data_IF_592027207116
#
_entry.id   IF_592027207116
#
_cell.length_a   1.000
_cell.length_b   1.000
_cell.length_c   1.000
_cell.angle_alpha   90.00
_cell.angle_beta   90.00
_cell.angle_gamma   90.00
#
_symmetry.space_group_name_H-M   'P 1'
#
loop_
_entity.id
_entity.type
_entity.pdbx_description
1 polymer ?
#
# COMPACT_ATOMS: atom_id res chain seq x y z
N UNK A 1 -0.92 -11.79 -24.96
CA UNK A 1 -1.88 -10.55 -24.18
C UNK A 1 -3.06 -11.13 -23.61
N UNK A 2 -3.29 -12.04 -22.75
CA UNK A 2 -4.72 -12.47 -22.10
C UNK A 2 -4.84 -11.10 -21.78
N UNK A 3 -6.04 -10.36 -22.10
CA UNK A 3 -6.37 -9.71 -20.95
C UNK A 3 -6.55 -9.90 -19.20
N UNK A 4 -5.85 -9.42 -18.96
CA UNK A 4 -5.90 -9.79 -17.23
C UNK A 4 -7.08 -9.93 -16.66
N UNK A 5 -7.75 -10.35 -15.57
CA UNK A 5 -8.67 -10.55 -14.92
C UNK A 5 -9.31 -9.33 -14.77
N UNK A 6 -10.46 -8.79 -15.36
CA UNK A 6 -11.25 -7.40 -15.80
C UNK A 6 -11.90 -7.62 -14.40
N UNK A 7 -11.91 -6.18 -13.45
CA UNK A 7 -12.65 -6.14 -12.49
C UNK A 7 -13.89 -5.58 -12.76
N UNK A 8 -15.03 -5.68 -12.29
CA UNK A 8 -16.03 -5.14 -13.05
C UNK A 8 -15.73 -3.31 -12.44
N UNK A 9 -16.32 -2.74 -13.81
CA UNK A 9 -16.17 -1.37 -13.69
C UNK A 9 -17.15 -0.62 -12.92
N UNK A 10 -18.53 -1.34 -12.47
CA UNK A 10 -19.33 -0.85 -11.53
C UNK A 10 -19.32 -0.69 -10.19
N UNK A 11 -18.57 -1.51 -10.19
CA UNK A 11 -17.52 -1.84 -8.77
C UNK A 11 -16.42 -0.84 -8.49
N UNK A 12 -15.97 -0.61 -9.42
CA UNK A 12 -14.43 0.56 -9.21
C UNK A 12 -15.48 1.92 -9.34
N UNK A 13 -16.38 2.35 -10.21
CA UNK A 13 -16.64 3.38 -10.18
C UNK A 13 -17.11 3.65 -8.75
N UNK A 14 -18.29 2.65 -8.19
CA UNK A 14 -18.97 2.82 -6.79
C UNK A 14 -17.95 3.41 -6.10
N UNK A 15 -16.21 2.34 -5.52
CA UNK A 15 -15.61 2.73 -4.87
C UNK A 15 -14.96 3.97 -5.24
N UNK A 16 -14.43 4.40 -6.32
CA UNK A 16 -14.21 5.89 -6.76
C UNK A 16 -15.53 6.83 -5.64
N UNK A 17 -16.63 6.64 -6.17
CA UNK A 17 -17.24 7.54 -6.05
C UNK A 17 -17.98 7.83 -4.33
N UNK A 18 -17.31 6.57 -3.50
CA UNK A 18 -17.65 6.79 -2.23
C UNK A 18 -16.27 7.53 -1.42
N UNK A 19 -15.53 7.34 -1.92
CA UNK A 19 -13.95 8.14 -1.44
C UNK A 19 -14.21 9.81 -1.79
N UNK A 20 -14.64 10.10 -3.29
CA UNK A 20 -14.56 11.28 -4.03
C UNK A 20 -15.99 12.00 -2.89
N UNK A 21 -17.02 11.51 -2.79
CA UNK A 21 -18.03 11.94 -1.69
C UNK A 21 -17.80 12.60 -0.45
N UNK A 22 -16.67 11.24 0.24
CA UNK A 22 -16.32 10.96 1.90
C UNK A 22 -14.89 12.68 1.48
N UNK A 23 -14.51 12.42 0.13
CA UNK A 23 -13.16 14.17 0.29
C UNK A 23 -13.66 15.35 0.11
N UNK A 24 -14.76 15.05 -0.90
CA UNK A 24 -15.59 16.46 -0.64
C UNK A 24 -16.47 17.13 0.48
N UNK A 25 -16.48 16.35 1.54
CA UNK A 25 -17.07 16.61 2.74
C UNK A 25 -16.02 16.49 3.64
N UNK A 26 -15.14 16.69 3.35
CA UNK A 26 -13.90 16.00 4.52
C UNK A 26 -12.31 16.50 4.41
N UNK A 27 -12.30 17.72 3.95
CA UNK A 27 -10.71 18.71 4.08
C UNK A 27 -10.18 17.60 4.74
N UNK A 28 -8.19 17.88 4.45
CA UNK A 28 -7.11 17.06 4.93
C UNK A 28 -7.71 18.12 6.44
N UNK A 29 -7.66 16.59 7.41
CA UNK A 29 -7.47 16.87 8.87
C UNK A 29 -5.88 17.67 9.01
N UNK A 30 -5.87 17.73 10.22
CA UNK A 30 -3.90 18.15 10.95
C UNK A 30 -3.71 16.73 11.66
N UNK A 31 -4.55 16.05 12.19
CA UNK A 31 -4.47 15.04 12.58
C UNK A 31 -4.88 13.52 11.46
N UNK A 32 -4.36 12.43 11.06
CA UNK A 32 -4.58 11.41 10.27
C UNK A 32 -5.32 9.95 11.32
N UNK A 33 -6.57 10.19 11.88
CA UNK A 33 -6.96 9.08 12.24
C UNK A 33 -7.96 8.21 11.40
N UNK A 34 -8.75 6.98 12.07
CA UNK A 34 -9.95 5.98 11.70
C UNK A 34 -10.73 7.02 11.85
N UNK A 35 -11.65 7.43 10.58
CA UNK A 35 -12.71 7.82 10.68
C UNK A 35 -14.39 6.87 10.80
N UNK A 36 -14.72 7.14 12.19
CA UNK A 36 -15.75 5.55 12.28
C UNK A 36 -16.98 5.36 11.45
N UNK A 37 -17.00 6.87 10.84
CA UNK A 37 -18.45 6.85 10.23
C UNK A 37 -18.44 6.24 8.39
N UNK A 38 -16.64 6.38 7.75
CA UNK A 38 -16.63 6.24 7.09
C UNK A 38 -16.55 4.52 6.76
N UNK A 39 -15.38 4.01 8.18
CA UNK A 39 -15.60 2.49 8.23
C UNK A 39 -16.91 2.05 8.62
N UNK A 40 -17.94 2.60 9.02
CA UNK A 40 -19.51 2.14 9.04
C UNK A 40 -19.59 1.99 7.73
N UNK A 41 -19.83 2.80 6.82
CA UNK A 41 -20.05 3.09 5.49
C UNK A 41 -19.46 2.36 4.45
N UNK A 42 -18.63 1.59 4.60
CA UNK A 42 -17.58 0.89 3.98
C UNK A 42 -17.84 -0.71 4.30
N UNK A 43 -18.07 -0.63 5.43
CA UNK A 43 -18.32 -2.03 6.37
C UNK A 43 -20.18 -2.82 5.64
N UNK A 44 -20.82 -1.47 5.69
CA UNK A 44 -22.06 -1.76 5.45
C UNK A 44 -22.34 -2.21 3.73
N UNK A 45 -20.97 -1.32 2.81
CA UNK A 45 -21.00 -1.62 1.32
C UNK A 45 -20.10 -3.05 1.17
N UNK A 46 -19.99 -3.89 2.35
CA UNK A 46 -19.04 -5.02 1.83
C UNK A 46 -17.15 -4.71 1.58
N UNK A 47 -17.00 -3.43 2.10
CA UNK A 47 -15.52 -3.15 1.77
C UNK A 47 -14.47 -2.87 2.28
N UNK A 48 -14.24 -3.33 3.45
CA UNK A 48 -13.68 -3.91 4.79
C UNK A 48 -13.04 -5.13 4.52
N UNK A 49 -13.54 -6.40 4.47
CA UNK A 49 -13.79 -7.73 4.20
C UNK A 49 -13.80 -7.87 3.06
N UNK A 50 -13.22 -7.51 1.94
CA UNK A 50 -13.62 -7.58 0.48
C UNK A 50 -12.99 -8.74 0.20
N UNK A 51 -11.73 -9.11 0.67
CA UNK A 51 -10.88 -10.53 -0.07
C UNK A 51 -11.67 -11.49 1.37
N UNK A 52 -12.22 -11.15 2.13
CA UNK A 52 -12.28 -12.69 3.10
C UNK A 52 -12.95 -13.68 2.51
N UNK A 53 -13.49 -14.63 2.81
CA UNK A 53 -14.09 -15.85 2.83
C UNK A 53 -15.73 -15.53 3.47
N UNK A 54 -17.09 -15.77 2.80
CA UNK A 54 -17.81 -15.33 3.16
C UNK A 54 -18.61 -16.18 4.20
N UNK A 55 -18.01 -17.22 4.35
CA UNK A 55 -18.13 -17.99 6.01
C UNK A 55 -17.43 -17.03 6.67
N UNK A 56 -16.38 -16.20 6.64
CA UNK A 56 -16.21 -15.10 7.32
C UNK A 56 -16.39 -13.57 7.24
N UNK A 57 -17.48 -13.50 6.94
CA UNK A 57 -18.15 -12.25 6.73
C UNK A 57 -17.54 -11.30 5.44
N UNK A 58 -16.69 -11.93 4.68
CA UNK A 58 -16.32 -11.43 3.57
C UNK A 58 -16.99 -11.78 2.20
N UNK A 59 -16.86 -10.98 1.05
CA UNK A 59 -17.16 -11.02 -0.18
C UNK A 59 -16.93 -12.03 -0.64
N UNK A 60 -15.20 -12.52 -0.78
CA UNK A 60 -15.04 -13.69 -1.48
C UNK A 60 -14.30 -12.89 -2.64
N UNK A 61 -14.11 -11.82 -3.05
CA UNK A 61 -13.35 -11.07 -3.82
C UNK A 61 -12.33 -10.99 -3.61
N UNK A 62 -11.22 -10.96 -4.97
CA UNK A 62 -9.67 -10.93 -5.24
C UNK A 62 -9.40 -10.16 -5.54
N UNK A 63 -7.52 -9.96 -4.87
CA UNK A 63 -6.81 -8.97 -4.71
C UNK A 63 -6.99 -8.21 -5.73
N UNK A 64 -7.35 -8.24 -6.94
CA UNK A 64 -7.30 -7.22 -7.86
C UNK A 64 -8.42 -6.44 -7.26
N UNK A 65 -9.77 -6.61 -7.37
CA UNK A 65 -10.97 -6.03 -6.38
C UNK A 65 -10.50 -5.11 -5.18
N UNK A 66 -9.25 -5.70 -4.69
CA UNK A 66 -8.63 -4.87 -3.22
C UNK A 66 -7.70 -3.97 -3.65
N UNK A 67 -7.19 -4.48 -4.72
CA UNK A 67 -6.07 -3.64 -5.68
C UNK A 67 -6.93 -1.93 -5.90
N UNK A 68 -8.24 -2.14 -6.54
CA UNK A 68 -8.52 -1.10 -6.86
C UNK A 68 -9.01 -0.03 -5.82
N UNK A 69 -9.97 -1.04 -4.59
CA UNK A 69 -9.93 -0.05 -3.46
C UNK A 69 -9.14 0.44 -2.91
N UNK A 70 -7.79 0.22 -2.64
CA UNK A 70 -6.82 0.39 -2.17
C UNK A 70 -6.33 1.85 -2.83
N UNK A 71 -6.53 1.47 -4.34
CA UNK A 71 -6.06 2.42 -5.66
C UNK A 71 -7.03 3.80 -5.24
N UNK A 72 -8.25 3.21 -5.46
CA UNK A 72 -9.31 4.58 -4.95
C UNK A 72 -8.95 5.15 -3.30
N UNK A 73 -9.00 4.40 -2.65
CA UNK A 73 -8.62 4.85 -1.45
C UNK A 73 -7.92 6.65 -1.58
N UNK A 74 -6.12 5.84 -1.99
CA UNK A 74 -5.36 6.64 -2.20
C UNK A 74 -5.64 7.45 -3.16
N UNK A 75 -5.74 7.63 -4.33
CA UNK A 75 -6.12 8.60 -5.44
C UNK A 75 -6.62 9.79 -4.31
N UNK A 76 -7.51 9.38 -4.18
CA UNK A 76 -8.81 10.25 -3.54
C UNK A 76 -8.24 11.16 -2.39
N UNK A 77 -6.92 10.56 -1.83
CA UNK A 77 -6.53 11.20 -0.44
C UNK A 77 -7.19 10.54 0.66
N UNK A 78 -7.35 9.38 0.67
CA UNK A 78 -8.59 9.19 1.91
C UNK A 78 -7.23 8.27 2.46
N UNK A 79 -7.32 8.47 3.98
CA UNK A 79 -6.30 7.71 4.71
C UNK A 79 -7.19 6.44 5.60
N UNK A 80 -7.31 5.10 5.68
CA UNK A 80 -8.29 4.06 6.47
C UNK A 80 -6.75 3.11 6.26
N UNK A 81 -7.18 2.33 7.33
CA UNK A 81 -6.84 0.88 7.75
C UNK A 81 -7.64 -0.26 6.77
N UNK A 82 -7.36 -0.33 5.18
CA UNK A 82 -8.22 -1.19 4.70
C UNK A 82 -7.73 -2.35 3.98
N UNK A 83 -6.00 -1.89 3.68
CA UNK A 83 -5.54 -3.00 3.24
C UNK A 83 -4.42 -3.51 4.17
N UNK A 84 -4.00 -3.17 5.67
CA UNK A 84 -4.11 -3.55 7.17
C UNK A 84 -4.65 -4.17 7.64
N UNK A 85 -6.31 -4.22 7.70
CA UNK A 85 -7.35 -5.22 8.34
C UNK A 85 -7.28 -6.29 7.33
N UNK A 86 -7.91 -5.90 6.04
CA UNK A 86 -8.08 -7.10 5.12
C UNK A 86 -7.21 -7.79 4.71
N UNK A 87 -6.53 -7.40 4.10
CA UNK A 87 -5.35 -7.53 2.70
C UNK A 87 -4.06 -8.26 4.12
N UNK A 88 -3.96 -8.15 5.12
CA UNK A 88 -2.85 -8.94 5.94
C UNK A 88 -3.53 -9.26 7.41
N UNK A 89 -3.93 -8.80 8.09
CA UNK A 89 -4.21 -8.85 9.50
C UNK A 89 -5.62 -10.31 9.56
N UNK A 90 -6.32 -10.01 8.81
CA UNK A 90 -7.69 -11.24 8.47
C UNK A 90 -6.94 -11.96 7.28
N UNK A 91 -6.11 -11.91 6.68
CA UNK A 91 -6.07 -12.84 5.72
C UNK A 91 -4.90 -13.72 6.63
N UNK A 92 -4.17 -13.49 7.53
CA UNK A 92 -3.10 -13.91 8.55
C UNK A 92 -4.03 -14.96 9.28
N UNK A 93 -5.24 -14.45 9.92
CA UNK A 93 -6.11 -15.24 10.61
C UNK A 93 -6.75 -16.55 9.68
N UNK A 94 -7.20 -16.01 8.77
CA UNK A 94 -7.88 -17.24 8.00
C UNK A 94 -6.58 -18.40 7.16
N UNK A 95 -5.34 -17.80 6.79
CA UNK A 95 -4.51 -18.60 6.58
C UNK A 95 -3.60 -19.48 7.56
N UNK A 96 -4.19 -19.22 8.79
CA UNK A 96 -3.27 -19.55 9.85
C UNK A 96 -4.79 -20.81 10.82
N UNK A 97 -6.06 -20.64 9.84
CA UNK A 97 -7.16 -21.22 10.69
C UNK A 97 -7.75 -20.61 11.91
N UNK A 98 -7.96 -19.21 12.00
CA UNK A 98 -8.09 -19.13 13.66
C UNK A 98 -9.51 -17.57 13.10
N UNK A 99 -9.94 -18.15 14.14
CA UNK A 99 -11.34 -17.25 14.21
C UNK A 99 -11.03 -15.85 14.03
N UNK A 100 -12.29 -14.88 13.06
CA UNK A 100 -11.93 -13.36 13.05
C UNK A 100 -13.33 -12.82 13.32
N UNK A 101 -13.62 -11.88 14.26
CA UNK A 101 -14.61 -11.55 14.31
C UNK A 101 -14.97 -9.87 13.78
N UNK A 102 -15.85 -8.92 14.04
CA UNK A 102 -16.07 -7.67 13.45
C UNK A 102 -15.25 -6.50 13.75
N UNK A 103 -14.29 -7.38 14.39
CA UNK A 103 -13.21 -5.64 15.16
C UNK A 103 -12.54 -5.01 14.03
N UNK A 104 -12.00 -4.16 14.24
CA UNK A 104 -10.92 -3.92 13.10
C UNK A 104 -9.04 -4.16 13.96
N UNK A 105 -9.00 -4.51 12.82
CA UNK A 105 -7.54 -5.01 12.69
C UNK A 105 -6.32 -4.57 12.41
N UNK A 106 -4.96 -4.56 12.46
CA UNK A 106 -4.02 -4.73 12.25
C UNK A 106 -2.80 -5.70 12.51
N UNK A 107 -2.21 -5.23 11.80
CA UNK A 107 -0.53 -6.57 12.02
C UNK A 107 0.39 -6.00 12.64
N UNK A 108 1.30 -6.79 13.52
CA UNK A 108 2.52 -6.61 13.52
C UNK A 108 3.77 -7.95 13.70
N UNK A 109 4.92 -7.72 13.62
CA UNK A 109 5.93 -8.81 13.80
C UNK A 109 6.96 -8.13 15.06
N UNK A 110 6.75 -8.81 15.90
CA UNK A 110 7.68 -8.57 17.16
C UNK A 110 9.39 -8.72 16.85
N UNK A 111 10.20 -8.29 17.22
CA UNK A 111 11.76 -8.24 17.01
C UNK A 111 11.79 -9.47 18.08
N UNK A 112 13.18 -9.58 18.38
CA UNK A 112 13.38 -10.46 19.91
C UNK A 112 13.38 -9.90 21.05
N UNK A 113 13.09 -8.37 20.96
CA UNK A 113 12.42 -7.83 22.22
C UNK A 113 11.59 -7.40 22.30
N UNK A 114 10.81 -8.25 21.86
CA UNK A 114 8.91 -8.06 22.06
C UNK A 114 8.32 -7.10 21.60
N UNK A 115 8.95 -6.11 20.45
CA UNK A 115 9.02 -4.75 20.31
C UNK A 115 8.72 -4.56 18.50
N UNK A 116 7.76 -4.23 18.10
CA UNK A 116 7.19 -4.00 16.33
C UNK A 116 7.27 -2.12 16.19
N UNK A 117 8.46 -1.99 15.32
CA UNK A 117 7.75 -0.17 15.29
C UNK A 117 7.55 -0.17 13.99
N UNK A 118 6.77 0.65 14.00
CA UNK A 118 6.31 1.24 12.76
C UNK A 118 4.86 0.61 12.44
N UNK A 119 4.32 0.37 13.37
CA UNK A 119 2.94 -0.57 13.13
C UNK A 119 1.93 0.17 13.01
N UNK A 120 1.63 0.17 11.41
CA UNK A 120 0.08 1.13 10.85
C UNK A 120 -0.76 1.09 11.98
N UNK A 121 -1.78 2.20 12.22
CA UNK A 121 -2.99 2.37 12.70
C UNK A 121 -3.53 1.32 13.91
N UNK A 122 -2.10 1.43 14.85
CA UNK A 122 -2.30 0.18 15.38
C UNK A 122 -3.28 0.49 17.34
N UNK A 123 -3.01 1.65 17.21
CA UNK A 123 -3.45 2.79 18.39
C UNK A 123 -5.35 2.78 17.87
N UNK A 124 -5.35 2.83 16.69
CA UNK A 124 -6.80 2.94 15.75
C UNK A 124 -7.86 1.64 16.18
N UNK A 125 -6.78 0.06 15.62
CA UNK A 125 -6.75 -0.98 16.05
C UNK A 125 -8.14 -1.42 17.13
N UNK A 126 -8.70 -2.16 17.21
CA UNK A 126 -9.45 -2.78 18.22
C UNK A 126 -8.91 -4.04 19.03
N UNK A 127 -8.19 -4.71 17.59
CA UNK A 127 -6.99 -5.98 17.91
C UNK A 127 -5.86 -5.95 16.52
N UNK A 128 -5.11 -7.23 17.41
CA UNK A 128 -3.86 -6.80 16.68
C UNK A 128 -3.18 -8.42 16.63
N UNK A 129 -2.90 -8.21 15.61
CA UNK A 129 -2.58 -10.04 15.12
C UNK A 129 -1.14 -9.99 15.20
N UNK A 130 -0.41 -10.14 16.32
CA UNK A 130 0.88 -10.35 16.19
C UNK A 130 1.75 -11.27 16.54
N UNK A 131 2.39 -11.30 15.58
CA UNK A 131 3.54 -12.58 15.31
C UNK A 131 4.81 -12.17 16.19
N UNK A 132 5.11 -13.34 16.41
CA UNK A 132 6.69 -13.90 17.26
C UNK A 132 7.71 -14.66 17.05
N UNK A 133 8.41 -14.81 17.35
CA UNK A 133 9.16 -16.12 17.44
C UNK A 133 9.30 -16.68 18.57
N UNK A 134 9.36 -17.53 18.73
CA UNK A 134 9.28 -18.85 20.11
C UNK A 134 10.15 -20.03 19.78
N UNK A 135 9.91 -20.60 20.66
CA UNK A 135 10.88 -22.02 20.75
C UNK A 135 10.55 -22.85 19.57
N UNK A 136 11.06 -23.24 18.67
CA UNK A 136 10.75 -23.97 17.33
C UNK A 136 9.83 -22.96 16.42
N UNK A 137 10.60 -22.05 15.92
CA UNK A 137 9.48 -21.26 14.48
C UNK A 137 9.01 -19.88 15.56
N UNK A 138 8.08 -19.54 14.39
CA UNK A 138 7.09 -18.17 14.72
C UNK A 138 5.78 -18.55 15.16
N UNK A 139 5.29 -18.08 16.06
CA UNK A 139 3.37 -18.11 16.24
C UNK A 139 2.99 -16.53 16.02
N UNK A 140 1.16 -17.42 15.89
CA UNK A 140 0.84 -15.82 15.71
C UNK A 140 -0.34 -15.71 16.99
N UNK A 141 -1.05 -14.46 16.93
CA UNK A 141 -2.07 -14.50 18.30
C UNK A 141 -3.00 -13.42 17.14
N UNK A 142 -4.18 -13.59 17.90
CA UNK A 142 -5.21 -12.12 18.06
C UNK A 142 -5.51 -11.62 19.22
N UNK A 143 -4.80 -10.38 19.70
CA UNK A 143 -4.49 -10.26 20.70
C UNK A 143 -5.00 -8.63 20.60
N UNK A 144 -6.27 -8.71 21.78
CA UNK A 144 -6.50 -7.08 22.31
C UNK A 144 -5.94 -6.11 22.38
N UNK A 145 -6.34 -4.88 21.61
CA UNK A 145 -4.99 -3.85 21.86
C UNK A 145 -5.08 -3.19 23.25
N UNK A 146 -5.84 -3.32 24.02
CA UNK A 146 -5.47 -3.03 25.28
C UNK A 146 -4.74 -4.17 26.44
N UNK A 147 -4.24 -4.98 25.52
CA UNK A 147 -3.71 -6.19 26.40
C UNK A 147 -2.39 -5.87 25.89
N UNK A 148 -1.73 -5.14 25.40
CA UNK A 148 -0.31 -4.48 24.56
C UNK A 148 0.10 -3.15 24.97
N UNK A 149 1.16 -2.81 25.01
CA UNK A 149 1.62 -1.72 25.15
C UNK A 149 1.64 -0.95 23.89
N UNK A 150 1.06 0.16 23.35
CA UNK A 150 1.38 0.10 22.51
C UNK A 150 1.49 2.33 22.78
N UNK A 151 2.64 2.88 21.93
CA UNK A 151 3.30 4.28 22.04
C UNK A 151 3.03 4.63 20.86
N UNK A 152 2.17 5.73 20.68
CA UNK A 152 1.33 6.56 19.57
C UNK A 152 2.40 7.17 18.74
N UNK A 153 2.92 6.96 17.16
CA UNK A 153 3.91 7.49 16.29
C UNK A 153 2.78 7.81 15.05
N UNK A 154 4.09 8.60 14.28
CA UNK A 154 3.53 9.15 13.04
C UNK A 154 4.54 8.70 11.67
N UNK A 155 3.70 8.61 10.52
CA UNK A 155 5.39 8.28 9.55
C UNK A 155 4.98 10.31 9.65
N UNK A 156 6.23 10.43 8.32
CA UNK A 156 6.59 11.98 7.50
C UNK A 156 4.96 12.30 7.30
N UNK A 157 3.82 12.07 7.39
CA UNK A 157 2.78 12.58 6.45
C UNK A 157 1.32 12.30 7.62
N UNK A 158 2.20 12.09 8.68
CA UNK A 158 0.66 12.05 10.50
C UNK A 158 0.46 11.21 10.14
N UNK A 159 0.58 9.71 9.70
CA UNK A 159 -0.55 8.59 9.43
C UNK A 159 -0.08 7.75 10.50
N UNK A 160 -0.75 7.26 11.35
CA UNK A 160 -0.61 5.96 12.58
C UNK A 160 0.80 5.45 12.38
N UNK A 161 1.96 5.31 12.73
CA UNK A 161 3.04 4.29 12.60
C UNK A 161 3.70 4.07 14.19
N UNK A 162 2.42 3.08 14.65
CA UNK A 162 2.87 3.41 16.09
C UNK A 162 3.91 2.29 16.41
N UNK A 163 4.79 2.42 17.56
CA UNK A 163 5.44 1.42 18.33
C UNK A 163 4.50 0.07 18.97
N UNK A 164 4.65 -1.14 19.22
CA UNK A 164 3.93 -1.94 19.84
C UNK A 164 5.14 -3.06 20.92
N UNK A 165 4.31 -3.19 21.89
CA UNK A 165 5.45 -4.24 22.81
C UNK A 165 4.38 -4.75 23.57
N UNK A 166 5.43 -6.41 23.70
CA UNK A 166 4.18 -7.04 24.47
C UNK A 166 5.73 -7.87 25.11
N UNK A 167 5.32 -8.95 26.54
CA UNK A 167 6.41 -9.77 26.84
C UNK A 167 5.96 -11.09 26.00
N UNK A 168 6.40 -11.65 24.67
CA UNK A 168 6.59 -12.87 24.13
C UNK A 168 5.98 -14.00 25.24
N UNK A 169 6.56 -13.75 26.53
CA UNK A 169 6.21 -15.18 27.20
C UNK A 169 4.84 -15.15 27.83
N UNK A 170 4.21 -13.82 27.63
CA UNK A 170 2.92 -13.64 28.10
C UNK A 170 1.84 -14.28 26.77
N UNK A 171 2.29 -14.24 25.33
CA UNK A 171 1.38 -14.35 24.51
C UNK A 171 1.17 -15.72 24.61
N UNK A 172 -0.12 -16.16 24.44
CA UNK A 172 -0.62 -17.64 23.48
C UNK A 172 -1.15 -17.52 22.60
N UNK A 173 -0.90 -18.47 21.84
CA UNK A 173 -0.42 -18.34 19.68
C UNK A 173 -0.40 -19.62 19.37
N UNK A 174 -0.59 -19.75 18.28
CA UNK A 174 -0.22 -21.04 17.32
C UNK A 174 0.43 -20.96 16.60
N UNK A 175 1.40 -22.45 16.36
CA UNK A 175 2.58 -21.99 15.17
C UNK A 175 2.07 -21.46 13.94
N UNK A 176 3.54 -20.81 13.30
CA UNK A 176 2.86 -20.35 12.08
C UNK A 176 4.49 -21.04 11.18
N UNK A 177 4.36 -20.93 10.05
CA UNK A 177 5.60 -21.51 8.85
C UNK A 177 6.01 -20.08 8.40
N UNK A 178 7.60 -20.29 8.50
CA UNK A 178 8.39 -19.47 7.41
C UNK A 178 7.57 -18.95 6.39
N UNK A 179 7.28 -19.21 5.74
CA UNK A 179 6.42 -19.43 3.89
C UNK A 179 5.27 -18.28 4.54
N UNK A 180 4.46 -18.64 5.89
CA UNK A 180 3.52 -17.42 6.00
C UNK A 180 3.50 -16.36 6.01
N UNK A 181 4.84 -16.03 6.84
CA UNK A 181 5.32 -14.70 6.98
C UNK A 181 6.51 -14.23 6.00
N UNK A 182 6.57 -15.06 5.06
CA UNK A 182 7.25 -14.41 3.83
C UNK A 182 6.23 -13.66 2.53
N UNK A 183 4.72 -14.95 2.91
CA UNK A 183 3.70 -14.21 2.21
C UNK A 183 3.15 -12.93 2.26
N UNK A 184 3.33 -12.74 4.08
CA UNK A 184 2.77 -11.96 4.63
C UNK A 184 3.71 -10.29 4.17
N UNK A 185 5.12 -10.86 4.27
CA UNK A 185 5.61 -9.67 3.87
C UNK A 185 5.92 -8.52 2.57
N UNK A 186 5.67 -9.95 1.80
CA UNK A 186 5.07 -9.79 0.18
C UNK A 186 4.11 -8.86 0.10
N UNK A 187 3.01 -9.34 0.54
CA UNK A 187 1.77 -8.80 0.42
C UNK A 187 1.44 -7.45 0.94
N UNK A 188 2.70 -7.40 2.11
CA UNK A 188 2.39 -5.63 3.10
C UNK A 188 3.54 -4.49 1.82
N UNK A 189 4.39 -5.55 1.29
CA UNK A 189 5.39 -4.48 0.56
C UNK A 189 3.87 -4.25 -0.88
N UNK A 190 3.59 -5.24 -1.46
CA UNK A 190 2.67 -4.97 -2.56
C UNK A 190 1.82 -4.11 -2.41
N UNK A 191 0.76 -3.98 -1.24
CA UNK A 191 -0.30 -3.19 -0.82
C UNK A 191 0.22 -1.65 -0.66
N UNK A 192 1.85 -1.03 -0.55
CA UNK A 192 3.08 -0.51 -0.46
C UNK A 192 3.08 0.30 -1.71
N UNK A 193 3.03 -1.23 -2.60
CA UNK A 193 3.23 -0.89 -4.23
C UNK A 193 1.74 0.33 -5.08
N UNK A 194 0.95 -0.88 -4.88
CA UNK A 194 -0.14 -0.34 -5.01
C UNK A 194 -0.40 1.12 -4.61
N UNK A 195 -0.60 1.62 -3.50
CA UNK A 195 -0.58 2.96 -2.96
C UNK A 195 0.64 3.80 -3.25
N UNK A 196 1.76 3.60 -3.97
CA UNK A 196 2.48 4.48 -4.33
C UNK A 196 2.11 4.71 -5.99
N UNK A 197 2.08 3.89 -6.56
CA UNK A 197 1.39 3.95 -7.84
C UNK A 197 -0.07 4.54 -8.18
N UNK A 198 -0.86 4.45 -7.58
CA UNK A 198 -1.77 5.42 -7.02
C UNK A 198 -1.69 6.93 -7.07
N UNK A 199 -0.79 7.10 -5.69
CA UNK A 199 -0.69 8.37 -5.38
C UNK A 199 0.58 9.21 -6.61
N UNK A 200 1.35 8.17 -7.21
CA UNK A 200 2.18 8.58 -8.56
C UNK A 200 1.20 9.00 -9.83
N UNK A 201 -0.06 8.74 -9.71
CA UNK A 201 -1.35 8.50 -11.02
C UNK A 201 -1.54 9.73 -10.97
N UNK A 202 -2.20 9.84 -9.57
CA UNK A 202 -3.04 11.57 -8.99
C UNK A 202 -2.09 12.25 -9.63
N UNK A 203 -0.71 12.45 -8.91
CA UNK A 203 0.29 13.43 -9.60
C UNK A 203 -0.19 13.68 -10.69
N UNK A 204 0.45 12.78 -11.53
CA UNK A 204 0.54 13.23 -13.10
C UNK A 204 -0.69 13.61 -13.85
N UNK A 205 -2.15 13.16 -12.92
CA UNK A 205 -3.61 13.94 -13.38
C UNK A 205 -3.37 15.51 -12.92
N UNK A 206 -3.22 15.95 -11.60
CA UNK A 206 -2.90 17.03 -11.37
C UNK A 206 -1.68 18.10 -11.86
N UNK A 207 -0.75 17.50 -12.02
CA UNK A 207 0.02 18.40 -13.52
C UNK A 207 -0.20 18.50 -14.53
N UNK A 208 -0.87 17.68 -15.36
CA UNK A 208 -2.01 17.92 -16.60
C UNK A 208 -3.14 18.63 -16.01
N UNK A 209 -3.83 18.87 -15.33
CA UNK A 209 -5.18 19.86 -15.11
C UNK A 209 -4.40 21.05 -15.14
N UNK A 210 -3.43 21.38 -14.07
CA UNK A 210 -2.27 22.35 -13.92
C UNK A 210 -1.98 23.18 -15.16
N UNK A 211 -1.23 22.21 -15.37
CA UNK A 211 -0.72 22.74 -17.28
C UNK A 211 -1.65 23.41 -17.99
N UNK A 212 -2.84 22.48 -18.25
CA UNK A 212 -4.03 22.78 -18.82
C UNK A 212 -4.42 23.86 -19.09
N UNK A 213 -4.64 24.38 -17.35
CA UNK A 213 -5.61 25.66 -17.03
C UNK A 213 -4.96 27.13 -16.69
N UNK A 214 -3.31 26.95 -16.20
CA UNK A 214 -2.94 27.45 -15.84
C UNK A 214 -2.12 28.63 -17.13
N UNK A 215 -2.49 29.97 -17.78
CA UNK A 215 -1.80 30.53 -19.05
C UNK A 215 -0.77 31.65 -18.10
N UNK A 216 0.44 31.95 -18.54
CA UNK A 216 1.97 32.75 -18.61
C UNK A 216 2.05 32.59 -19.84
N UNK A 217 2.97 34.14 -19.37
CA UNK A 217 3.54 34.33 -21.11
C UNK A 217 2.24 34.36 -22.37
N UNK A 218 1.02 34.89 -21.91
CA UNK A 218 0.42 34.93 -23.11
C UNK A 218 -0.60 33.32 -23.70
N UNK A 219 0.25 32.95 -22.98
CA UNK A 219 -0.49 30.88 -23.24
C UNK A 219 -0.65 29.81 -22.00
N UNK A 220 -1.29 28.73 -22.20
CA UNK A 220 -1.19 27.77 -21.35
C UNK A 220 0.47 27.25 -21.32
N UNK A 221 0.33 26.61 -19.63
CA UNK A 221 1.68 26.27 -19.61
C UNK A 221 1.83 24.83 -20.29
N UNK A 222 0.50 24.27 -20.98
CA UNK A 222 1.01 22.99 -21.72
C UNK A 222 1.48 23.21 -23.03
N UNK A 223 1.59 24.38 -23.45
CA UNK A 223 2.48 24.81 -24.77
C UNK A 223 3.51 25.53 -24.55
N UNK A 224 4.20 24.89 -23.93
CA UNK A 224 5.61 24.69 -23.44
C UNK A 224 6.76 23.71 -23.62
N UNK A 225 7.34 23.01 -24.42
CA UNK A 225 7.99 22.25 -24.48
C UNK A 225 8.79 21.51 -23.04
N UNK A 226 9.13 22.49 -22.35
CA UNK A 226 10.08 22.11 -21.01
C UNK A 226 9.06 21.78 -19.85
N UNK A 227 7.57 22.46 -19.71
CA UNK A 227 6.35 21.56 -19.20
C UNK A 227 6.06 20.48 -19.85
N UNK A 228 5.97 20.08 -20.79
CA UNK A 228 5.54 19.26 -21.50
C UNK A 228 6.71 17.86 -21.48
N UNK A 229 8.18 18.26 -21.11
CA UNK A 229 8.82 17.52 -20.87
C UNK A 229 8.77 16.64 -19.52
N UNK A 230 8.72 18.01 -18.44
CA UNK A 230 8.78 17.11 -17.28
C UNK A 230 7.34 16.21 -17.23
N UNK A 231 6.29 16.91 -17.95
CA UNK A 231 5.00 15.65 -17.30
C UNK A 231 5.15 14.28 -18.20
N UNK A 232 5.72 14.51 -19.43
CA UNK A 232 6.07 12.91 -19.66
C UNK A 232 6.96 12.61 -19.28
N UNK A 233 7.81 13.12 -18.58
CA UNK A 233 9.09 11.97 -17.44
C UNK A 233 7.65 11.46 -16.50
N UNK A 234 7.27 12.38 -15.68
CA UNK A 234 6.03 12.46 -14.80
C UNK A 234 5.10 10.63 -14.98
N UNK A 235 4.74 10.59 -16.63
CA UNK A 235 3.79 9.30 -17.28
C UNK A 235 4.51 8.15 -17.39
N UNK A 236 6.03 8.82 -17.95
CA UNK A 236 6.46 7.14 -18.12
C UNK A 236 7.08 6.94 -16.81
N UNK A 237 7.31 7.61 -15.32
CA UNK A 237 7.94 6.64 -14.52
C UNK A 237 6.68 6.14 -14.07
N UNK A 238 5.26 7.05 -13.41
CA UNK A 238 4.45 6.48 -13.09
C UNK A 238 3.76 4.81 -13.80
N UNK A 239 3.80 5.10 -15.35
CA UNK A 239 3.41 4.12 -16.31
C UNK A 239 4.13 2.79 -15.65
N UNK A 240 5.81 2.85 -15.98
CA UNK A 240 6.52 1.89 -15.05
C UNK A 240 5.98 1.17 -13.61
N UNK A 241 6.15 2.42 -12.83
CA UNK A 241 5.76 1.89 -11.51
C UNK A 241 4.34 0.80 -11.56
N UNK A 242 3.09 1.45 -12.11
CA UNK A 242 2.13 0.70 -12.28
C UNK A 242 2.19 -0.74 -12.68
N UNK A 243 3.56 -0.88 -14.41
CA UNK A 243 2.91 -1.42 -14.88
C UNK A 243 3.84 -2.99 -14.31
N UNK A 244 4.85 -2.58 -13.08
CA UNK A 244 5.50 -3.51 -12.24
C UNK A 244 5.05 -3.96 -11.51
N UNK A 245 4.00 -2.79 -10.72
CA UNK A 245 2.77 -3.76 -9.46
C UNK A 245 1.99 -4.27 -10.51
N UNK A 246 1.28 -4.12 -11.10
CA UNK A 246 0.47 -5.04 -11.63
C UNK A 246 1.07 -6.29 -12.02
N UNK A 247 2.28 -6.60 -12.44
CA UNK A 247 3.03 -7.99 -12.78
C UNK A 247 3.06 -8.54 -11.60
N UNK A 248 3.74 -8.23 -10.28
CA UNK A 248 3.95 -8.51 -9.42
C UNK A 248 2.37 -8.81 -8.44
N UNK A 249 1.49 -8.37 -8.98
CA UNK A 249 -0.19 -8.70 -8.36
C UNK A 249 -1.18 -9.81 -8.89
N UNK A 250 -0.50 -9.49 -10.15
CA UNK A 250 -1.13 -11.24 -11.33
C UNK A 250 -0.05 -12.14 -10.82
N UNK A 251 0.94 -12.13 -10.68
CA UNK A 251 1.71 -13.20 -10.03
C UNK A 251 1.43 -13.87 -8.67
N UNK A 252 1.10 -12.82 -7.90
CA UNK A 252 0.39 -12.85 -6.57
C UNK A 252 -0.67 -13.74 -6.43
N UNK A 253 -1.35 -13.64 -7.46
CA UNK A 253 -2.61 -14.11 -7.31
C UNK A 253 -2.63 -15.54 -7.79
N UNK A 254 -2.03 -15.43 -9.49
CA UNK A 254 -2.29 -16.95 -9.73
C UNK A 254 -1.15 -17.87 -9.18
N UNK A 255 -0.23 -17.49 -8.85
CA UNK A 255 0.85 -18.43 -7.82
C UNK A 255 -0.29 -17.99 -6.23
N UNK A 256 -1.17 -17.80 -5.98
CA UNK A 256 -1.55 -18.33 -5.02
C UNK A 256 -0.33 -17.65 -3.52
N UNK A 257 0.39 -16.32 -3.85
CA UNK A 257 1.52 -15.71 -3.45
C UNK A 257 2.78 -16.81 -2.60
N UNK A 258 2.52 -17.84 -3.94
CA UNK A 258 3.83 -19.06 -3.57
C UNK A 258 4.34 -19.46 -4.60
N UNK A 259 4.53 -18.44 -5.94
CA UNK A 259 5.44 -18.71 -6.96
C UNK A 259 6.58 -18.58 -6.73
N UNK A 260 7.59 -18.95 -7.54
CA UNK A 260 9.21 -18.92 -6.93
C UNK A 260 9.65 -17.31 -7.51
N UNK A 261 9.20 -16.91 -8.24
CA UNK A 261 9.63 -15.67 -9.28
C UNK A 261 9.14 -14.67 -8.19
N UNK A 262 7.65 -14.84 -7.34
CA UNK A 262 7.32 -13.54 -6.54
C UNK A 262 7.87 -12.30 -5.44
N UNK A 263 8.81 -12.78 -5.19
CA UNK A 263 9.77 -11.75 -4.54
C UNK A 263 10.50 -11.40 -4.98
N UNK A 264 11.17 -12.06 -6.15
CA UNK A 264 11.98 -10.96 -7.70
C UNK A 264 11.01 -9.78 -8.13
N UNK A 265 9.70 -10.06 -8.70
CA UNK A 265 8.81 -9.25 -9.34
C UNK A 265 8.08 -8.41 -8.33
N UNK A 266 7.99 -8.63 -6.82
CA UNK A 266 8.15 -7.89 -5.67
C UNK A 266 9.06 -6.84 -5.80
N UNK A 267 10.10 -6.61 -5.58
CA UNK A 267 11.16 -6.05 -6.00
C UNK A 267 11.30 -5.23 -6.57
N UNK A 268 11.27 -5.69 -7.53
CA UNK A 268 10.84 -5.03 -8.76
C UNK A 268 10.22 -3.57 -9.33
N UNK A 269 8.54 -4.26 -8.52
CA UNK A 269 7.57 -3.27 -8.28
C UNK A 269 7.98 -1.84 -7.26
N UNK A 270 8.56 -2.65 -5.93
CA UNK A 270 8.96 -1.67 -4.79
C UNK A 270 10.17 -1.41 -5.88
N UNK A 271 11.23 -1.40 -6.06
CA UNK A 271 12.04 -0.52 -6.71
C UNK A 271 11.67 0.67 -7.53
N UNK A 272 11.20 -0.22 -8.83
CA UNK A 272 10.54 0.91 -9.55
C UNK A 272 9.50 2.09 -9.33
N UNK A 273 8.79 1.85 -8.39
CA UNK A 273 7.71 2.45 -7.68
C UNK A 273 8.82 3.63 -6.95
N UNK A 274 9.71 3.20 -6.11
CA UNK A 274 10.83 4.00 -5.38
C UNK A 274 11.52 5.10 -6.03
N UNK A 275 11.86 4.38 -7.37
CA UNK A 275 12.89 5.60 -8.41
C UNK A 275 12.01 6.54 -8.52
N UNK A 276 11.16 6.19 -9.16
CA UNK A 276 9.51 6.83 -9.74
C UNK A 276 9.32 8.01 -8.73
N UNK A 277 9.12 7.91 -7.84
CA UNK A 277 8.59 8.93 -6.81
C UNK A 277 9.51 10.37 -6.39
N UNK A 278 10.70 9.57 -6.82
CA UNK A 278 12.12 10.73 -6.77
C UNK A 278 11.16 11.28 -7.82
N UNK A 279 11.85 11.19 -9.38
CA UNK A 279 11.11 11.60 -10.42
C UNK A 279 10.23 12.48 -10.87
N UNK A 280 9.28 11.96 -10.21
CA UNK A 280 7.54 12.50 -9.96
C UNK A 280 7.51 13.82 -9.74
N UNK A 281 8.10 13.27 -7.89
CA UNK A 281 7.83 14.36 -7.02
C UNK A 281 8.43 15.89 -7.69
N UNK A 282 9.67 15.61 -8.13
CA UNK A 282 10.99 16.70 -8.38
C UNK A 282 9.92 17.26 -9.47
N UNK A 283 9.27 16.86 -10.41
CA UNK A 283 8.93 17.20 -11.97
C UNK A 283 7.80 18.09 -11.62
N UNK A 284 7.01 17.19 -10.41
CA UNK A 284 5.73 17.92 -10.59
C UNK A 284 5.31 19.37 -9.69
N UNK A 285 6.43 19.28 -8.57
CA UNK A 285 6.39 20.69 -8.26
C UNK A 285 7.44 21.53 -8.97
N UNK A 286 8.01 21.25 -9.91
CA UNK A 286 8.77 22.45 -11.33
C UNK A 286 7.46 22.93 -11.68
N UNK A 287 6.33 21.49 -12.04
CA UNK A 287 5.59 22.05 -13.27
C UNK A 287 4.35 22.52 -12.52
N UNK A 288 3.97 23.00 -11.06
CA UNK A 288 3.26 23.53 -10.69
C UNK A 288 4.05 25.17 -10.25
N UNK A 289 5.70 24.99 -9.63
CA UNK A 289 6.02 25.93 -8.85
C UNK A 289 6.04 26.43 -7.54
N UNK A 290 5.81 28.00 -6.84
CA UNK A 290 5.39 28.37 -6.22
C UNK A 290 3.90 27.59 -5.36
N UNK A 291 3.01 27.58 -6.25
CA UNK A 291 1.34 27.15 -5.25
C UNK A 291 1.66 25.45 -5.19
N UNK A 292 2.37 24.83 -5.51
CA UNK A 292 2.56 23.64 -5.60
C UNK A 292 3.60 22.97 -3.51
N UNK A 293 3.94 24.18 -3.73
CA UNK A 293 4.67 23.83 -2.23
C UNK A 293 3.79 24.31 -1.19
N UNK A 294 2.35 25.18 -1.63
CA UNK A 294 1.59 25.59 -0.20
C UNK A 294 0.60 24.39 -0.06
N UNK A 295 -0.48 24.84 0.85
CA UNK A 295 -1.08 24.09 1.89
C UNK A 295 -2.41 24.25 0.63
N UNK A 296 -2.50 24.95 0.28
CA UNK A 296 -3.63 25.98 -0.50
C UNK A 296 -4.16 24.71 -1.93
N UNK A 297 -3.17 23.94 -2.36
CA UNK A 297 -2.92 22.85 -3.50
C UNK A 297 -2.99 21.58 -2.66
N UNK A 298 -3.47 20.71 -3.49
CA UNK A 298 -3.99 19.35 -2.80
C UNK A 298 -2.03 18.40 -3.10
N UNK A 299 -1.60 19.28 -3.89
CA UNK A 299 -0.55 18.11 -4.30
C UNK A 299 0.52 17.31 -3.25
N UNK A 300 0.96 18.45 -2.41
CA UNK A 300 1.86 18.06 -1.43
C UNK A 300 1.44 16.69 -0.75
N UNK A 301 -0.21 16.64 -0.34
CA UNK A 301 -0.89 14.97 -0.36
C UNK A 301 -0.37 14.13 -0.60
N UNK A 302 -0.26 13.92 -1.84
CA UNK A 302 -0.21 12.67 -2.75
C UNK A 302 1.77 12.85 -3.12
N UNK A 303 2.36 13.64 -3.10
CA UNK A 303 3.71 13.87 -2.96
C UNK A 303 4.57 13.18 -1.76
N UNK A 304 4.08 13.92 -0.82
CA UNK A 304 4.76 13.62 0.57
C UNK A 304 4.30 12.02 0.97
N UNK A 305 2.95 11.69 0.51
CA UNK A 305 2.78 9.85 0.51
C UNK A 305 3.15 8.97 -0.19
N UNK A 306 4.06 9.40 -1.78
CA UNK A 306 4.65 9.15 -1.92
C UNK A 306 6.02 8.39 -1.68
N UNK A 307 6.90 9.64 -1.08
CA UNK A 307 8.12 9.88 -0.40
C UNK A 307 8.07 9.13 0.84
N UNK A 308 6.62 9.01 1.89
CA UNK A 308 6.87 8.07 2.69
C UNK A 308 6.29 6.47 2.91
N UNK A 309 5.35 6.03 1.39
CA UNK A 309 5.08 4.38 1.19
C UNK A 309 6.15 4.08 0.86
N UNK A 310 6.63 4.64 -0.13
CA UNK A 310 8.29 4.21 -0.84
C UNK A 310 9.49 3.48 -0.20
N UNK A 311 9.32 4.02 1.61
CA UNK A 311 10.54 3.21 2.37
C UNK A 311 9.79 2.16 3.60
N UNK A 312 8.36 1.89 3.12
CA UNK A 312 7.67 1.30 4.02
C UNK A 312 7.92 -0.42 3.57
N UNK A 313 7.74 -1.25 4.42
CA UNK A 313 7.79 -2.82 4.39
C UNK A 313 9.04 -2.74 3.62
N UNK A 314 10.12 -2.18 3.75
CA UNK A 314 11.56 -2.33 2.83
C UNK A 314 12.44 -1.21 2.25
N UNK A 315 13.28 -0.68 2.29
CA UNK A 315 14.13 0.70 1.60
C UNK A 315 13.82 0.48 0.37
N UNK A 316 13.70 1.59 -0.57
CA UNK A 316 14.44 1.55 -1.86
C UNK A 316 15.34 0.18 -2.02
N UNK A 317 16.54 0.96 -1.19
CA UNK A 317 17.88 0.15 -0.94
C UNK A 317 17.74 -1.31 -0.79
N UNK A 318 16.95 -1.63 0.10
CA UNK A 318 16.57 -3.18 0.46
C UNK A 318 16.27 -3.61 -0.73
N UNK A 319 15.35 -3.13 -1.86
CA UNK A 319 14.57 -4.01 -2.96
C UNK A 319 15.86 -3.84 -3.81
N UNK A 320 16.22 -3.41 -4.23
CA UNK A 320 17.22 -2.91 -5.02
C UNK A 320 18.68 -3.86 -4.63
N UNK A 321 18.69 -4.38 -3.64
CA UNK A 321 19.98 -5.44 -3.16
C UNK A 321 19.00 -6.46 -3.29
N UNK A 322 17.91 -6.71 -2.89
CA UNK A 322 17.49 -8.05 -3.38
C UNK A 322 17.08 -8.19 -4.79
N UNK A 323 17.11 -7.51 -5.89
CA UNK A 323 17.27 -7.31 -7.22
C UNK A 323 18.74 -7.70 -7.60
N UNK A 324 19.73 -6.99 -6.78
CA UNK A 324 20.73 -7.17 -7.27
C UNK A 324 21.11 -8.93 -6.74
N UNK A 325 21.11 -9.23 -5.77
CA UNK A 325 21.41 -10.63 -5.13
C UNK A 325 20.81 -11.59 -6.52
N UNK A 326 19.38 -11.49 -6.87
CA UNK A 326 18.61 -12.31 -7.32
C UNK A 326 19.76 -12.33 -9.05
N UNK A 327 20.05 -11.33 -9.51
CA UNK A 327 20.80 -11.50 -10.46
C UNK A 327 22.00 -11.77 -10.50
N UNK A 328 22.57 -11.99 -9.59
CA UNK A 328 24.29 -12.80 -8.96
C UNK A 328 23.77 -13.80 -8.93
N UNK A 329 23.15 -14.40 -8.82
CA UNK A 329 22.49 -15.71 -8.45
C UNK A 329 22.38 -16.81 -9.63
N UNK A 330 21.40 -15.92 -10.49
CA UNK A 330 21.19 -16.50 -11.91
C UNK A 330 22.39 -16.54 -12.58
N UNK A 331 22.67 -18.22 -13.07
CA UNK A 331 23.72 -18.48 -14.07
C UNK A 331 23.66 -17.73 -15.37
N UNK A 332 24.67 -17.65 -15.86
CA UNK A 332 24.71 -16.76 -17.26
C UNK A 332 23.58 -17.44 -18.30
N UNK A 333 22.93 -17.12 -18.60
CA UNK A 333 21.44 -17.09 -19.63
C UNK A 333 19.95 -16.88 -18.42
N UNK A 334 20.12 -17.55 -16.88
CA UNK A 334 19.16 -17.38 -16.62
C UNK A 334 18.71 -15.93 -16.34
N UNK A 335 19.53 -15.14 -16.04
CA UNK A 335 18.95 -13.07 -15.97
C UNK A 335 18.13 -12.99 -17.07
N UNK A 336 17.86 -13.57 -18.20
CA UNK A 336 17.10 -13.15 -19.56
C UNK A 336 15.67 -13.72 -18.74
N UNK A 337 15.70 -14.91 -18.22
CA UNK A 337 14.49 -15.96 -18.07
C UNK A 337 13.85 -15.32 -16.86
N UNK A 338 14.66 -14.71 -15.56
CA UNK A 338 14.07 -13.85 -14.60
C UNK A 338 13.17 -13.05 -15.29
N UNK A 339 13.55 -12.16 -16.54
CA UNK A 339 12.89 -10.83 -16.53
C UNK A 339 11.81 -11.65 -17.62
N UNK A 340 11.86 -12.31 -18.42
CA UNK A 340 10.74 -12.91 -19.83
C UNK A 340 9.65 -13.46 -18.50
N UNK A 341 10.12 -14.46 -17.62
CA UNK A 341 9.46 -15.25 -17.14
C UNK A 341 9.34 -16.81 -18.30
#
# INVERSE_FOLDING_TARGET
MSAGPSVDGALVEMMDAVFSDYRDKHPPAATIERDPALWRRLDELGLVRLTGAEQHGGSGATWYEAAELVTAAAGHGVRIPLAEHDLLACWLLEASEMPSDDAVRTVCVLDKQGTATAVPWATSADRIVVVWRAEGGHRVADVAAEQLTITPGSNLIGEPRDTVTAEPADLQGIPVTAALLTQLRLKAALVRSIQVSAALDRILQLCVDHAAARVQFGRPLAKFQAVQNLISDIAAEAALARAATEAALHAGVIGQWSAPHLEFLVAVARSCGGHAASVVVRNAHQVHGAIGTTREHRLHEFTRAALAWRSEFGSVRYWDERLTDAAMHASAGALWELITG
#
